data_IF_179049114286
#
_entry.id   IF_179049114286
#
_cell.length_a   1.000
_cell.length_b   1.000
_cell.length_c   1.000
_cell.angle_alpha   90.00
_cell.angle_beta   90.00
_cell.angle_gamma   90.00
#
_symmetry.space_group_name_H-M   'P 1'
#
loop_
_entity.id
_entity.type
_entity.pdbx_description
1 polymer ?
#
# COMPACT_ATOMS: atom_id res chain seq x y z
N UNK A 1 -12.89 -19.37 10.74
CA UNK A 1 -13.62 -18.81 10.45
C UNK A 1 -14.53 -18.21 11.45
N UNK A 2 -13.77 -17.05 11.67
CA UNK A 2 -14.58 -15.74 12.83
C UNK A 2 -16.34 -15.40 12.73
N UNK A 3 -16.33 -15.29 11.21
CA UNK A 3 -17.92 -14.45 10.59
C UNK A 3 -18.44 -15.67 10.22
N UNK A 4 -18.75 -16.91 10.16
CA UNK A 4 -19.03 -17.62 8.86
C UNK A 4 -20.96 -17.18 9.19
N UNK A 5 -21.19 -16.81 10.01
CA UNK A 5 -22.92 -16.35 9.85
C UNK A 5 -23.04 -15.72 8.78
N UNK A 6 -21.94 -14.63 8.75
CA UNK A 6 -22.75 -13.74 7.99
C UNK A 6 -22.65 -13.89 6.23
N UNK A 7 -22.38 -15.29 5.92
CA UNK A 7 -22.13 -15.83 4.57
C UNK A 7 -23.48 -16.94 4.32
N UNK A 8 -24.09 -17.07 5.86
CA UNK A 8 -24.64 -18.32 5.70
C UNK A 8 -26.10 -17.72 5.06
N UNK A 9 -26.29 -18.86 3.65
CA UNK A 9 -27.75 -18.85 2.81
C UNK A 9 -27.65 -17.16 1.45
N UNK A 10 -26.42 -16.60 1.63
CA UNK A 10 -25.67 -15.66 1.24
C UNK A 10 -25.71 -16.55 -0.44
N UNK A 11 -25.51 -15.00 -0.93
CA UNK A 11 -25.03 -15.33 -2.98
C UNK A 11 -23.94 -14.34 -2.53
N UNK A 12 -22.71 -14.65 -2.85
CA UNK A 12 -21.17 -14.07 -2.93
C UNK A 12 -20.63 -13.91 -4.44
N UNK A 13 -20.00 -13.02 -4.11
CA UNK A 13 -19.38 -12.66 -5.72
C UNK A 13 -17.59 -12.50 -4.93
N UNK A 14 -16.74 -13.38 -5.66
CA UNK A 14 -15.20 -13.33 -5.21
C UNK A 14 -14.91 -12.79 -6.43
N UNK A 15 -14.52 -11.68 -6.28
CA UNK A 15 -13.63 -10.69 -7.37
C UNK A 15 -12.43 -11.10 -7.55
N UNK A 16 -11.28 -11.39 -8.69
CA UNK A 16 -10.22 -11.57 -8.53
C UNK A 16 -9.60 -12.75 -8.01
N UNK A 17 -10.94 -14.14 -7.97
CA UNK A 17 -10.79 -15.27 -7.43
C UNK A 17 -9.38 -16.12 -7.44
N UNK A 18 -8.69 -15.43 -8.44
CA UNK A 18 -7.44 -15.98 -8.12
C UNK A 18 -7.58 -18.01 -8.32
N UNK A 19 -7.09 -18.46 -7.76
CA UNK A 19 -7.12 -20.03 -6.91
C UNK A 19 -8.56 -20.02 -6.80
N UNK A 20 -9.51 -19.54 -6.23
CA UNK A 20 -10.53 -19.76 -5.70
C UNK A 20 -10.80 -20.05 -4.17
N UNK A 21 -10.11 -19.75 -4.10
CA UNK A 21 -10.01 -20.06 -1.95
C UNK A 21 -10.45 -19.46 -1.11
N UNK A 22 -10.72 -18.18 -1.46
CA UNK A 22 -12.12 -17.09 -0.93
C UNK A 22 -13.25 -17.64 -1.02
N UNK A 23 -13.78 -18.16 -2.96
CA UNK A 23 -14.99 -18.63 -2.90
C UNK A 23 -15.10 -19.88 -2.23
N UNK A 24 -14.29 -20.72 -2.14
CA UNK A 24 -14.52 -22.20 -1.69
C UNK A 24 -14.38 -21.87 -0.39
N UNK A 25 -13.98 -20.78 0.79
CA UNK A 25 -14.24 -20.88 1.73
C UNK A 25 -15.68 -20.14 2.26
N UNK A 26 -16.55 -18.84 1.14
CA UNK A 26 -17.49 -18.72 1.84
C UNK A 26 -18.55 -19.46 1.20
N UNK A 27 -18.27 -21.17 0.69
CA UNK A 27 -19.28 -22.23 0.11
C UNK A 27 -19.18 -22.76 1.82
N UNK A 28 -18.10 -23.24 1.90
CA UNK A 28 -17.55 -23.88 3.34
C UNK A 28 -18.12 -23.06 4.50
N UNK A 29 -18.19 -21.74 4.45
CA UNK A 29 -19.13 -20.95 5.39
C UNK A 29 -20.69 -20.94 6.00
N UNK A 30 -21.19 -21.26 4.50
CA UNK A 30 -22.44 -21.93 3.91
C UNK A 30 -23.12 -21.16 3.23
N UNK A 31 -22.59 -20.18 2.61
CA UNK A 31 -22.83 -19.66 1.39
C UNK A 31 -24.16 -20.50 0.44
N UNK A 32 -25.03 -19.96 -0.05
CA UNK A 32 -25.94 -20.79 -1.03
C UNK A 32 -25.64 -20.87 -2.49
N UNK A 33 -24.89 -19.48 -3.25
CA UNK A 33 -23.83 -19.49 -4.32
C UNK A 33 -22.83 -18.90 -3.97
N UNK A 34 -21.43 -18.82 -5.29
CA UNK A 34 -20.43 -18.21 -4.98
C UNK A 34 -20.16 -17.99 -6.78
N UNK A 35 -20.36 -16.75 -6.90
CA UNK A 35 -19.40 -16.82 -8.42
C UNK A 35 -18.02 -15.89 -8.39
N UNK A 36 -17.02 -17.04 -8.65
CA UNK A 36 -15.61 -17.17 -8.86
C UNK A 36 -14.80 -16.29 -10.09
N UNK A 37 -14.76 -15.30 -10.32
CA UNK A 37 -14.64 -14.20 -11.16
C UNK A 37 -13.19 -14.09 -11.40
N UNK A 38 -12.56 -14.82 -12.13
CA UNK A 38 -10.65 -14.09 -12.12
C UNK A 38 -10.88 -14.35 -13.78
N UNK A 39 -9.93 -13.20 -14.17
CA UNK A 39 -9.61 -12.52 -15.37
C UNK A 39 -8.90 -13.53 -16.41
N UNK A 40 -7.77 -14.27 -15.85
CA UNK A 40 -6.78 -14.79 -15.83
C UNK A 40 -7.03 -16.61 -16.65
N UNK A 41 -5.86 -17.33 -16.96
CA UNK A 41 -6.24 -18.56 -17.14
C UNK A 41 -5.72 -19.25 -15.78
N UNK A 42 -5.98 -18.83 -14.38
CA UNK A 42 -5.98 -19.08 -13.63
C UNK A 42 -6.95 -19.58 -12.89
N UNK A 43 -8.18 -18.68 -13.45
CA UNK A 43 -9.46 -20.03 -13.45
C UNK A 43 -10.01 -21.13 -13.62
N UNK A 44 -9.09 -21.79 -14.74
CA UNK A 44 -8.64 -23.05 -14.74
C UNK A 44 -8.78 -23.54 -14.08
N UNK A 45 -7.26 -23.46 -12.95
CA UNK A 45 -6.72 -23.94 -12.04
C UNK A 45 -8.27 -24.13 -10.63
N UNK A 46 -8.80 -22.45 -10.91
CA UNK A 46 -9.64 -22.79 -10.10
C UNK A 46 -11.01 -24.09 -9.73
N UNK A 47 -11.62 -23.81 -11.32
CA UNK A 47 -12.24 -24.83 -11.41
C UNK A 47 -12.00 -26.13 -11.07
N UNK A 48 -10.25 -26.62 -11.01
CA UNK A 48 -10.23 -27.66 -10.63
C UNK A 48 -10.35 -28.19 -9.01
N UNK A 49 -9.84 -26.87 -8.40
CA UNK A 49 -9.76 -27.09 -6.98
C UNK A 49 -11.30 -27.27 -6.22
N UNK A 50 -12.25 -26.49 -7.28
CA UNK A 50 -13.73 -26.33 -6.83
C UNK A 50 -14.08 -27.55 -6.58
N UNK A 51 -14.04 -28.53 -8.10
CA UNK A 51 -14.38 -29.71 -8.64
C UNK A 51 -13.60 -31.12 -6.95
N UNK A 52 -12.62 -30.00 -7.21
CA UNK A 52 -11.69 -31.80 -5.96
C UNK A 52 -12.25 -31.37 -4.37
N UNK A 53 -12.47 -30.29 -4.17
CA UNK A 53 -13.32 -30.08 -3.17
C UNK A 53 -14.66 -30.43 -3.22
N UNK A 54 -15.53 -30.93 -3.65
CA UNK A 54 -16.36 -31.23 -4.09
C UNK A 54 -17.61 -30.13 -3.85
N UNK A 55 -17.68 -28.65 -4.66
CA UNK A 55 -17.88 -27.68 -4.53
C UNK A 55 -18.60 -27.04 -5.74
N UNK A 56 -18.70 -27.92 -6.98
CA UNK A 56 -19.46 -27.38 -7.87
C UNK A 56 -20.76 -27.07 -8.07
N UNK A 57 -21.33 -27.49 -7.14
CA UNK A 57 -22.85 -26.91 -6.78
C UNK A 57 -23.25 -25.37 -6.35
N UNK A 58 -22.10 -25.27 -5.79
CA UNK A 58 -22.44 -23.87 -4.81
C UNK A 58 -21.39 -22.69 -5.50
N UNK A 59 -20.31 -23.13 -6.31
CA UNK A 59 -19.27 -22.26 -6.00
C UNK A 59 -19.26 -22.62 -8.37
N UNK A 60 -19.24 -21.45 -8.84
CA UNK A 60 -19.61 -21.18 -10.27
C UNK A 60 -18.08 -20.37 -10.69
N UNK A 61 -17.16 -21.08 -11.52
CA UNK A 61 -15.62 -19.93 -11.92
C UNK A 61 -16.26 -19.71 -13.52
N UNK A 62 -16.33 -18.66 -13.56
CA UNK A 62 -16.42 -17.54 -14.69
C UNK A 62 -14.56 -16.80 -15.00
N UNK A 63 -14.25 -17.43 -16.22
CA UNK A 63 -12.92 -16.62 -16.44
C UNK A 63 -13.77 -15.28 -17.55
N UNK A 64 -13.32 -14.27 -16.79
CA UNK A 64 -13.60 -13.33 -17.71
C UNK A 64 -13.19 -12.25 -17.02
N UNK A 65 -13.35 -11.05 -17.37
CA UNK A 65 -13.39 -9.05 -17.03
C UNK A 65 -14.54 -9.56 -15.97
N UNK A 66 -14.49 -8.68 -14.40
CA UNK A 66 -15.56 -8.55 -14.08
C UNK A 66 -16.41 -7.26 -14.39
N UNK A 67 -16.09 -6.36 -15.58
CA UNK A 67 -17.05 -5.70 -16.26
C UNK A 67 -17.52 -6.39 -17.49
N UNK A 68 -16.95 -7.69 -17.66
CA UNK A 68 -17.64 -7.97 -18.82
C UNK A 68 -18.63 -9.34 -18.44
N UNK A 69 -18.49 -9.58 -17.04
CA UNK A 69 -19.84 -10.71 -16.89
C UNK A 69 -21.03 -10.01 -16.30
N UNK A 70 -21.88 -11.12 -17.00
CA UNK A 70 -23.23 -10.86 -16.65
C UNK A 70 -24.08 -12.03 -15.37
N UNK A 71 -24.07 -11.57 -14.37
CA UNK A 71 -24.67 -12.79 -13.38
C UNK A 71 -26.71 -12.41 -13.36
N UNK A 72 -26.63 -13.42 -12.94
CA UNK A 72 -27.87 -13.68 -13.20
C UNK A 72 -28.79 -13.10 -12.04
N UNK A 73 -28.50 -12.18 -10.57
CA UNK A 73 -28.66 -11.23 -10.08
C UNK A 73 -28.27 -10.57 -8.91
N UNK A 74 -28.30 -9.76 -8.37
CA UNK A 74 -27.49 -9.22 -7.40
C UNK A 74 -27.15 -10.07 -6.46
N UNK A 75 -25.89 -9.65 -5.76
CA UNK A 75 -24.96 -10.77 -4.77
C UNK A 75 -25.60 -9.91 -3.32
N UNK A 76 -25.49 -10.78 -2.39
CA UNK A 76 -25.45 -9.82 -0.66
C UNK A 76 -23.89 -9.80 -0.47
N UNK A 77 -22.88 -10.57 -0.67
CA UNK A 77 -21.89 -9.90 -0.51
C UNK A 77 -20.44 -10.30 -1.85
N UNK A 78 -20.04 -9.14 -1.40
CA UNK A 78 -18.51 -9.37 -2.52
C UNK A 78 -17.26 -9.42 -1.65
N UNK A 79 -16.66 -10.62 -2.11
CA UNK A 79 -15.21 -10.92 -0.99
C UNK A 79 -13.85 -10.21 -2.23
N UNK A 80 -12.80 -9.76 -2.06
CA UNK A 80 -11.78 -9.62 -2.76
C UNK A 80 -10.55 -9.16 -1.91
N UNK A 81 -9.23 -9.99 -2.29
CA UNK A 81 -8.19 -9.54 -2.28
C UNK A 81 -7.58 -8.55 -3.42
N UNK A 82 -7.63 -7.51 -2.96
CA UNK A 82 -7.60 -6.58 -4.03
C UNK A 82 -6.20 -4.96 -3.16
N UNK A 83 -5.62 -5.17 -2.38
CA UNK A 83 -4.90 -4.48 -1.76
C UNK A 83 -3.47 -4.46 -2.49
N UNK A 84 -3.12 -3.71 -3.00
CA UNK A 84 -1.61 -3.43 -3.77
C UNK A 84 -0.58 -2.64 -2.75
N UNK A 85 0.55 -2.51 -2.83
CA UNK A 85 1.73 -1.78 -1.88
C UNK A 85 0.92 -0.50 -2.01
N UNK A 86 1.14 0.12 -0.88
CA UNK A 86 0.77 1.19 -0.12
C UNK A 86 -0.56 1.22 -0.11
N UNK A 87 -1.83 0.16 -0.05
CA UNK A 87 -2.86 0.19 -0.20
C UNK A 87 -3.43 -0.15 -1.86
N UNK A 88 -3.15 1.13 -2.42
CA UNK A 88 -3.63 1.39 -3.60
C UNK A 88 -2.99 1.17 -4.45
N UNK A 89 -2.03 0.35 -5.24
CA UNK A 89 -1.12 -0.03 -6.39
C UNK A 89 -1.80 -1.22 -6.63
N UNK A 90 -1.59 -1.34 -8.14
CA UNK A 90 -2.15 -2.17 -9.13
C UNK A 90 -3.53 -1.76 -9.22
N UNK A 91 -4.35 -0.62 -9.05
CA UNK A 91 -5.73 -0.30 -9.00
C UNK A 91 -6.66 -0.81 -9.06
N UNK A 92 -6.68 -2.30 -8.21
CA UNK A 92 -7.63 -3.30 -8.24
C UNK A 92 -9.44 -3.08 -7.74
N UNK A 93 -8.71 -2.07 -6.82
CA UNK A 93 -10.01 -1.81 -5.95
C UNK A 93 -10.81 -0.99 -7.03
N UNK A 94 -10.49 -0.21 -8.05
CA UNK A 94 -11.55 0.74 -9.26
C UNK A 94 -12.48 -0.64 -9.50
N UNK A 95 -12.11 -2.05 -9.99
CA UNK A 95 -13.15 -3.08 -10.05
C UNK A 95 -14.11 -3.48 -9.31
N UNK A 96 -13.36 -3.48 -7.89
CA UNK A 96 -14.05 -4.00 -6.71
C UNK A 96 -15.69 -3.02 -6.27
N UNK A 97 -15.16 -1.34 -6.20
CA UNK A 97 -15.87 -0.71 -6.40
C UNK A 97 -17.04 -0.33 -7.55
N UNK A 98 -16.66 -0.93 -9.06
CA UNK A 98 -17.47 -1.43 -10.29
C UNK A 98 -18.26 -2.27 -9.89
N UNK A 99 -18.32 -3.35 -9.20
CA UNK A 99 -18.83 -4.57 -9.42
C UNK A 99 -19.51 -4.12 -7.91
N UNK A 100 -19.25 -3.22 -7.01
CA UNK A 100 -19.85 -3.17 -5.73
C UNK A 100 -21.43 -2.30 -6.44
N UNK A 101 -20.90 -1.04 -7.34
CA UNK A 101 -22.14 -0.30 -8.04
C UNK A 101 -23.22 -1.34 -8.63
N UNK A 102 -22.63 -2.38 -9.64
CA UNK A 102 -23.57 -3.19 -10.38
C UNK A 102 -23.97 -4.18 -9.91
N UNK A 103 -23.26 -5.39 -8.76
CA UNK A 103 -24.15 -6.49 -8.60
C UNK A 103 -24.37 -6.08 -7.14
N UNK A 104 -23.86 -5.03 -6.14
CA UNK A 104 -24.16 -5.38 -4.65
C UNK A 104 -25.25 -4.80 -4.50
N UNK A 105 -26.40 -5.94 -3.47
CA UNK A 105 -27.53 -5.38 -3.60
C UNK A 105 -27.64 -4.21 -2.67
N UNK A 106 -28.77 -3.49 -2.65
CA UNK A 106 -28.73 -2.53 -1.29
C UNK A 106 -28.60 -3.05 0.36
N UNK A 107 -27.86 -2.88 0.92
CA UNK A 107 -27.46 -2.99 2.48
C UNK A 107 -26.40 -4.50 2.55
N UNK A 108 -26.23 -4.86 1.15
CA UNK A 108 -24.71 -5.80 1.04
C UNK A 108 -23.99 -5.51 1.38
N UNK A 109 -22.62 -6.53 2.06
CA UNK A 109 -21.55 -5.87 2.67
C UNK A 109 -20.56 -6.43 1.59
N UNK A 110 -19.63 -6.09 1.52
CA UNK A 110 -18.15 -5.69 1.40
C UNK A 110 -16.86 -6.32 2.33
N UNK A 111 -16.42 -7.36 2.23
CA UNK A 111 -15.36 -8.07 2.47
C UNK A 111 -13.84 -7.82 1.84
N UNK A 112 -12.80 -7.02 2.44
CA UNK A 112 -13.24 -6.19 3.29
C UNK A 112 -13.69 -4.97 3.08
N UNK A 113 -14.40 -4.05 4.47
CA UNK A 113 -15.80 -3.43 4.61
C UNK A 113 -15.11 -1.98 4.40
N UNK A 114 -13.49 -2.33 5.06
CA UNK A 114 -12.99 -1.15 5.15
C UNK A 114 -11.68 -0.78 5.05
N UNK A 115 -10.96 0.24 4.92
CA UNK A 115 -9.59 0.05 4.97
C UNK A 115 -8.89 1.22 5.35
N UNK A 116 -7.20 1.49 5.83
CA UNK A 116 -6.28 2.61 6.43
C UNK A 116 -4.97 2.58 5.98
N UNK A 117 -5.14 3.99 5.08
CA UNK A 117 -2.98 4.10 5.18
C UNK A 117 -2.44 4.06 6.55
N UNK A 118 -1.42 3.77 6.94
CA UNK A 118 -0.55 4.10 8.14
C UNK A 118 0.83 4.64 7.97
N UNK A 119 1.18 5.42 8.47
CA UNK A 119 2.61 6.26 8.23
C UNK A 119 3.81 6.10 8.84
N UNK A 120 4.79 6.03 9.35
CA UNK A 120 5.75 6.20 10.57
C UNK A 120 6.86 6.75 9.80
N UNK A 121 7.83 7.07 10.75
CA UNK A 121 9.32 7.50 10.92
C UNK A 121 9.80 6.49 11.62
N UNK A 122 10.88 6.27 10.44
CA UNK A 122 11.73 5.06 10.21
C UNK A 122 13.49 5.40 11.01
N UNK A 123 13.88 4.40 11.95
CA UNK A 123 15.43 4.91 12.27
C UNK A 123 16.09 3.90 11.38
N UNK A 124 15.51 3.14 10.29
CA UNK A 124 16.22 2.13 9.84
C UNK A 124 16.82 2.66 8.89
N UNK A 125 18.40 2.40 9.16
CA UNK A 125 19.64 2.91 8.69
C UNK A 125 20.29 1.78 7.35
N UNK A 126 19.90 0.49 7.58
CA UNK A 126 20.58 -0.40 6.81
C UNK A 126 20.49 -0.54 4.97
N UNK A 127 19.78 -0.07 4.30
CA UNK A 127 19.36 0.03 2.83
C UNK A 127 19.65 1.20 2.75
N UNK A 128 19.02 2.42 3.32
CA UNK A 128 18.88 3.53 2.92
C UNK A 128 20.51 4.49 2.70
N UNK A 129 21.24 4.30 3.16
CA UNK A 129 23.13 4.92 3.14
C UNK A 129 23.36 3.70 2.41
N UNK A 130 22.86 2.94 1.72
CA UNK A 130 23.26 1.79 0.83
C UNK A 130 22.61 2.69 -0.89
N UNK A 131 21.55 3.34 -0.37
CA UNK A 131 20.70 3.78 -1.77
C UNK A 131 21.50 4.79 -2.36
N UNK A 132 21.47 6.16 -1.04
CA UNK A 132 22.50 7.41 -1.44
C UNK A 132 23.87 6.54 -1.78
N UNK A 133 24.77 6.23 -0.92
CA UNK A 133 25.82 5.73 -1.17
C UNK A 133 26.23 5.08 -2.66
N UNK A 134 24.69 4.34 -3.40
CA UNK A 134 25.23 3.50 -4.51
C UNK A 134 25.01 4.52 -5.68
N UNK A 135 23.65 5.37 -5.27
CA UNK A 135 23.82 7.02 -6.30
C UNK A 135 24.87 7.25 -6.41
N UNK A 136 25.52 7.48 -5.35
CA UNK A 136 27.11 8.49 -5.45
C UNK A 136 28.55 7.60 -6.36
N UNK A 137 27.82 6.31 -5.84
CA UNK A 137 29.17 5.12 -6.40
C UNK A 137 29.05 5.31 -7.96
N UNK A 138 27.70 5.18 -8.59
CA UNK A 138 27.56 4.84 -9.59
C UNK A 138 27.61 5.90 -10.75
N UNK A 139 28.07 7.24 -9.83
CA UNK A 139 28.07 8.33 -10.86
C UNK A 139 29.90 8.49 -10.64
N UNK A 140 30.43 8.74 -9.55
CA UNK A 140 31.47 8.16 -9.88
C UNK A 140 32.30 7.34 -10.82
N UNK A 141 31.41 5.69 -10.65
CA UNK A 141 31.55 5.11 -12.09
C UNK A 141 31.36 5.44 -13.81
N UNK A 142 30.45 6.33 -13.49
CA UNK A 142 30.09 6.85 -15.37
C UNK A 142 31.40 7.84 -15.51
N UNK A 143 31.44 8.61 -14.62
CA UNK A 143 33.07 9.96 -14.44
C UNK A 143 33.56 9.29 -14.71
N UNK A 144 34.60 7.71 -14.61
CA UNK A 144 35.94 7.16 -14.56
C UNK A 144 35.44 6.36 -15.71
N UNK A 145 34.22 5.91 -16.38
CA UNK A 145 33.74 5.27 -17.58
C UNK A 145 34.22 6.51 -18.49
N UNK A 146 33.74 7.43 -18.73
CA UNK A 146 33.93 8.50 -19.77
C UNK A 146 35.07 8.84 -20.05
N UNK A 147 35.90 9.13 -18.96
CA UNK A 147 37.08 9.60 -19.17
C UNK A 147 37.63 8.72 -19.62
N UNK A 148 37.93 7.16 -19.49
CA UNK A 148 38.63 6.56 -20.09
C UNK A 148 37.90 6.52 -21.22
N UNK A 149 37.17 5.79 -22.33
CA UNK A 149 36.33 6.27 -23.87
C UNK A 149 36.87 7.59 -23.85
N UNK A 150 37.10 8.49 -23.51
CA UNK A 150 37.68 9.78 -23.96
C UNK A 150 38.85 9.36 -23.97
N UNK A 151 39.72 9.16 -23.45
CA UNK A 151 41.32 9.11 -23.59
C UNK A 151 41.80 7.86 -24.36
N UNK A 152 41.04 6.72 -24.29
CA UNK A 152 41.48 5.88 -25.15
C UNK A 152 41.19 5.79 -26.74
N UNK A 153 39.66 5.87 -26.53
CA UNK A 153 39.16 5.77 -27.82
C UNK A 153 39.22 7.33 -28.70
N UNK A 154 38.64 8.25 -27.77
CA UNK A 154 38.71 9.86 -28.54
C UNK A 154 37.35 10.41 -28.55
N UNK A 155 36.28 8.99 -27.88
CA UNK A 155 34.92 9.14 -28.01
C UNK A 155 33.93 9.68 -26.41
N UNK A 156 33.60 10.98 -26.80
CA UNK A 156 32.31 11.95 -26.10
C UNK A 156 31.16 11.17 -25.69
N UNK A 157 31.21 10.59 -24.44
CA UNK A 157 29.40 10.27 -23.98
C UNK A 157 28.98 11.73 -22.93
N UNK A 158 29.35 12.52 -23.12
CA UNK A 158 28.95 13.93 -22.04
C UNK A 158 27.61 13.96 -22.36
N UNK A 159 26.94 14.11 -23.66
CA UNK A 159 25.62 14.10 -24.06
C UNK A 159 25.15 13.23 -23.14
N UNK A 160 25.34 11.94 -22.68
CA UNK A 160 24.28 11.50 -21.72
C UNK A 160 24.21 11.78 -20.19
N UNK A 161 25.06 12.79 -19.60
CA UNK A 161 25.32 12.86 -18.53
C UNK A 161 23.90 13.31 -17.87
N UNK A 162 22.96 13.90 -18.03
CA UNK A 162 21.49 14.62 -17.91
C UNK A 162 20.60 13.17 -17.67
N UNK A 163 20.79 11.91 -18.74
CA UNK A 163 19.53 11.10 -19.02
C UNK A 163 20.28 10.11 -18.12
N UNK A 164 21.53 9.97 -17.86
CA UNK A 164 22.15 9.01 -17.03
C UNK A 164 22.35 9.35 -15.25
N UNK A 165 22.12 10.67 -14.94
CA UNK A 165 22.09 10.81 -13.80
C UNK A 165 20.34 10.85 -13.44
N UNK A 166 19.49 11.32 -14.42
CA UNK A 166 17.62 11.19 -14.01
C UNK A 166 17.38 9.73 -13.93
N UNK A 167 18.18 8.90 -14.53
CA UNK A 167 17.80 7.57 -14.75
C UNK A 167 18.15 7.27 -13.09
N UNK A 168 19.14 7.48 -13.11
CA UNK A 168 20.09 6.59 -11.86
C UNK A 168 19.21 7.21 -10.14
N UNK A 169 18.91 8.54 -10.53
CA UNK A 169 18.45 9.31 -9.60
C UNK A 169 16.88 8.53 -9.10
N UNK A 170 16.46 8.98 -10.21
CA UNK A 170 15.00 7.98 -10.12
C UNK A 170 15.12 6.45 -9.19
N UNK A 171 16.01 5.35 -10.01
CA UNK A 171 16.38 4.65 -9.63
C UNK A 171 16.41 3.83 -7.89
N UNK A 172 17.42 5.22 -7.56
CA UNK A 172 18.00 5.11 -6.27
C UNK A 172 17.20 6.06 -5.03
N UNK A 173 17.10 6.58 -5.57
CA UNK A 173 16.15 8.40 -4.86
C UNK A 173 14.94 8.31 -5.03
N UNK A 174 14.06 7.88 -5.95
CA UNK A 174 12.80 8.50 -6.35
C UNK A 174 11.92 7.24 -6.20
N UNK A 175 12.19 6.02 -5.91
CA UNK A 175 11.21 5.19 -6.02
C UNK A 175 11.25 4.50 -4.17
N UNK A 176 10.04 3.84 -3.77
CA UNK A 176 9.49 3.34 -2.79
C UNK A 176 10.60 2.18 -2.72
N UNK A 177 10.38 1.84 -1.50
CA UNK A 177 11.51 0.53 -1.69
C UNK A 177 10.61 -0.60 -0.34
N UNK A 178 10.52 -2.18 -0.98
CA UNK A 178 9.78 -2.88 -0.27
C UNK A 178 10.73 -3.44 0.60
N UNK A 179 10.12 -3.16 1.95
CA UNK A 179 10.85 -4.02 2.73
C UNK A 179 10.04 -4.83 3.85
N UNK A 180 10.78 -5.72 4.66
CA UNK A 180 9.91 -6.06 5.85
C UNK A 180 10.22 -5.56 7.49
N UNK A 181 9.98 -4.21 7.56
CA UNK A 181 10.44 -3.49 8.83
C UNK A 181 10.23 -4.19 10.65
N UNK A 182 11.04 -4.33 11.09
CA UNK A 182 10.93 -5.04 12.69
C UNK A 182 10.17 -3.38 13.33
N UNK A 183 9.30 -3.61 14.44
CA UNK A 183 9.09 -2.95 15.10
C UNK A 183 9.46 -2.00 15.97
N UNK A 184 10.81 -2.09 15.84
CA UNK A 184 12.04 -1.73 16.55
C UNK A 184 12.40 -0.27 15.57
N UNK A 185 12.05 -0.57 14.91
CA UNK A 185 12.65 0.58 13.10
C UNK A 185 11.33 1.59 13.00
N UNK A 186 10.64 1.48 13.81
CA UNK A 186 9.76 2.84 14.03
C UNK A 186 9.87 3.70 15.46
N UNK A 187 9.78 4.71 15.13
CA UNK A 187 10.40 5.96 15.97
C UNK A 187 9.09 6.89 16.39
N UNK A 188 8.32 6.38 15.83
CA UNK A 188 6.86 7.14 16.13
C UNK A 188 6.04 7.12 14.34
N UNK A 189 4.97 6.62 14.54
CA UNK A 189 3.68 6.43 13.78
C UNK A 189 1.88 7.27 13.66
N UNK A 190 1.42 7.06 12.67
CA UNK A 190 0.13 7.45 13.30
C UNK A 190 -0.64 6.16 11.83
N UNK A 191 -1.38 4.97 12.39
CA UNK A 191 -1.56 4.18 11.61
C UNK A 191 -3.14 4.16 11.06
N UNK A 192 -3.77 5.48 11.28
CA UNK A 192 -4.94 5.87 10.87
C UNK A 192 -5.43 6.83 10.58
N UNK A 193 -4.35 7.58 9.37
CA UNK A 193 -4.69 8.72 8.96
C UNK A 193 -5.39 9.07 8.07
N UNK A 194 -6.71 8.25 7.40
CA UNK A 194 -7.36 8.23 6.41
C UNK A 194 -8.32 6.87 6.62
N UNK A 195 -9.14 6.49 6.80
CA UNK A 195 -10.61 5.28 6.73
C UNK A 195 -11.35 5.55 5.55
N UNK A 196 -11.46 4.75 4.52
CA UNK A 196 -12.01 4.85 3.63
C UNK A 196 -13.00 4.01 4.03
N UNK A 197 -14.22 3.87 4.04
CA UNK A 197 -15.38 2.78 3.45
C UNK A 197 -15.72 2.50 2.45
N UNK A 198 -15.37 1.33 2.31
CA UNK A 198 -15.47 0.81 0.71
C UNK A 198 -17.13 0.77 -0.09
N UNK A 199 -17.96 1.00 0.96
CA UNK A 199 -19.76 0.63 0.46
C UNK A 199 -19.41 2.21 0.07
N UNK A 200 -19.26 3.62 0.53
CA UNK A 200 -19.62 4.51 -0.19
C UNK A 200 -18.37 5.25 -1.11
N UNK A 201 -17.06 4.37 -1.14
CA UNK A 201 -15.88 5.94 -1.71
C UNK A 201 -15.81 5.62 -2.90
N UNK A 202 -15.79 6.62 -3.42
CA UNK A 202 -15.77 6.54 -4.95
C UNK A 202 -14.20 6.47 -5.34
N UNK A 203 -14.11 6.08 -7.05
CA UNK A 203 -12.81 5.50 -7.77
C UNK A 203 -12.34 6.99 -7.64
N UNK A 204 -13.05 8.42 -7.81
CA UNK A 204 -12.86 10.36 -7.94
C UNK A 204 -11.75 10.15 -6.62
N UNK A 205 -12.64 9.82 -5.84
CA UNK A 205 -11.76 10.12 -3.99
C UNK A 205 -10.89 9.17 -4.11
N UNK A 206 -10.58 8.35 -4.56
CA UNK A 206 -8.76 7.27 -4.42
C UNK A 206 -8.01 7.70 -5.90
N UNK A 207 -8.64 9.04 -6.45
CA UNK A 207 -7.57 9.44 -7.69
C UNK A 207 -6.75 10.53 -7.42
N UNK A 208 -7.12 10.45 -5.84
CA UNK A 208 -6.58 12.15 -5.93
C UNK A 208 -6.83 12.12 -4.14
N UNK A 209 -6.04 11.50 -3.24
CA UNK A 209 -5.71 11.37 -1.85
C UNK A 209 -5.11 12.43 -1.31
N UNK A 210 -5.67 13.22 -0.30
CA UNK A 210 -5.10 14.04 0.28
C UNK A 210 -5.02 14.47 1.52
N UNK A 211 -3.75 13.93 2.19
CA UNK A 211 -4.09 13.68 3.68
C UNK A 211 -3.23 15.06 4.45
N UNK A 212 -3.62 14.98 5.68
CA UNK A 212 -2.98 15.78 6.76
C UNK A 212 -2.90 15.47 8.15
N UNK A 213 -1.29 14.46 8.48
CA UNK A 213 -1.52 13.63 9.61
C UNK A 213 -0.43 14.04 10.46
N UNK A 214 -0.01 14.01 11.91
CA UNK A 214 0.94 14.01 12.52
C UNK A 214 1.06 13.27 13.79
N UNK A 215 2.27 12.54 13.94
CA UNK A 215 2.93 11.98 15.19
C UNK A 215 3.87 12.27 15.92
N UNK A 216 3.81 11.73 17.11
CA UNK A 216 5.30 12.09 18.18
C UNK A 216 6.33 11.13 17.81
N UNK A 217 7.61 11.49 18.31
CA UNK A 217 8.58 11.01 18.02
C UNK A 217 8.47 10.13 19.49
N UNK A 218 8.52 9.05 19.55
CA UNK A 218 8.31 8.02 21.11
C UNK A 218 9.67 7.32 21.74
N UNK A 219 10.75 7.33 20.60
CA UNK A 219 12.26 7.16 20.69
C UNK A 219 12.87 8.20 21.17
N UNK A 220 13.60 7.77 22.58
CA UNK A 220 14.59 8.61 23.12
C UNK A 220 15.22 9.60 22.93
N UNK A 221 16.17 9.47 21.58
CA UNK A 221 16.80 10.18 20.60
C UNK A 221 17.08 9.06 19.13
N UNK A 222 16.93 9.61 17.79
CA UNK A 222 16.79 8.89 17.35
C UNK A 222 17.19 9.77 16.10
N UNK A 223 17.76 9.24 14.70
CA UNK A 223 17.99 9.92 13.62
C UNK A 223 16.78 9.06 12.32
N UNK A 224 15.77 10.00 12.02
CA UNK A 224 14.65 9.76 11.07
C UNK A 224 15.15 10.10 9.90
N UNK A 225 15.36 8.84 9.20
CA UNK A 225 16.14 8.60 8.02
C UNK A 225 15.02 8.21 6.75
N UNK A 226 13.99 7.81 7.12
CA UNK A 226 12.88 6.84 6.08
C UNK A 226 11.67 7.34 6.39
N UNK A 227 10.61 7.80 6.04
CA UNK A 227 9.48 7.60 6.02
C UNK A 227 8.62 6.36 5.57
N UNK A 228 7.55 5.61 6.77
CA UNK A 228 7.34 3.92 6.10
C UNK A 228 5.78 4.19 6.02
N UNK A 229 5.45 3.35 4.92
CA UNK A 229 3.89 3.63 4.60
C UNK A 229 3.38 1.84 4.62
N UNK A 230 2.64 1.77 5.22
CA UNK A 230 1.26 0.67 5.78
C UNK A 230 0.21 0.49 5.04
N UNK A 231 -0.56 -0.29 5.55
CA UNK A 231 -1.77 -0.30 5.48
C UNK A 231 -2.91 -1.65 6.41
N UNK A 232 -4.08 -1.27 6.96
CA UNK A 232 -4.93 -2.17 7.56
C UNK A 232 -6.06 -1.87 6.64
N UNK A 233 -6.94 -3.16 6.54
CA UNK A 233 -7.81 -4.02 6.38
C UNK A 233 -8.99 -3.87 7.28
N UNK A 234 -9.92 -3.81 7.54
CA UNK A 234 -11.13 -4.31 8.43
C UNK A 234 -12.48 -4.91 8.05
N UNK A 235 -12.89 -5.79 8.44
CA UNK A 235 -13.88 -6.86 8.07
C UNK A 235 -14.74 -6.96 9.22
N UNK A 236 -15.96 -5.23 9.20
CA UNK A 236 -16.99 -5.10 9.94
C UNK A 236 -18.36 -5.71 9.23
N UNK A 237 -18.69 -5.95 8.35
CA UNK A 237 -19.71 -6.41 7.21
C UNK A 237 -20.35 -5.01 6.96
N UNK A 238 -21.63 -5.49 6.74
CA UNK A 238 -22.14 -4.10 6.72
C UNK A 238 -23.02 -3.71 7.95
N UNK A 239 -24.11 -2.56 7.61
CA UNK A 239 -24.97 -2.34 9.05
C UNK A 239 -26.29 -3.05 9.17
N UNK A 240 -26.36 -3.71 8.20
CA UNK A 240 -27.43 -4.87 7.62
C UNK A 240 -27.05 -6.24 7.78
N UNK A 241 -25.91 -6.51 8.19
CA UNK A 241 -25.21 -7.80 7.84
C UNK A 241 -23.80 -7.43 9.02
N UNK A 242 -23.42 -7.04 9.92
CA UNK A 242 -22.63 -6.78 11.05
C UNK A 242 -22.13 -7.76 11.49
N UNK A 243 -20.29 -8.14 11.75
CA UNK A 243 -19.91 -9.27 11.94
C UNK A 243 -20.34 -9.18 13.32
N UNK A 244 -20.23 -10.21 14.15
CA UNK A 244 -20.04 -9.91 15.78
C UNK A 244 -18.65 -10.10 16.06
N UNK A 245 -17.81 -10.11 15.22
CA UNK A 245 -16.48 -9.94 15.75
C UNK A 245 -15.80 -9.26 14.35
N UNK A 246 -14.98 -8.10 14.53
CA UNK A 246 -13.92 -7.42 14.08
C UNK A 246 -13.05 -8.23 13.75
N UNK A 247 -12.35 -8.01 12.51
CA UNK A 247 -11.16 -8.90 12.31
C UNK A 247 -10.80 -7.68 11.47
N UNK A 248 -9.11 -7.52 11.71
CA UNK A 248 -8.04 -6.55 10.85
C UNK A 248 -6.85 -7.58 10.22
N UNK A 249 -7.21 -7.14 9.27
CA UNK A 249 -5.67 -7.38 8.44
C UNK A 249 -4.78 -6.10 8.63
N UNK A 250 -3.73 -6.39 9.26
CA UNK A 250 -2.92 -5.41 9.63
C UNK A 250 -0.91 -5.26 9.07
N UNK A 251 -0.84 -4.62 8.20
CA UNK A 251 0.47 -4.93 7.57
C UNK A 251 1.64 -4.23 8.30
N UNK A 252 1.16 -3.29 9.50
CA UNK A 252 2.48 -2.39 10.31
C UNK A 252 3.75 -3.51 10.82
N UNK A 253 4.49 -2.68 10.95
CA UNK A 253 5.90 -3.45 11.59
C UNK A 253 5.57 -3.79 13.09
N UNK A 254 3.91 -3.43 13.88
CA UNK A 254 3.82 -3.86 14.99
C UNK A 254 3.23 -5.25 14.88
N UNK A 255 2.87 -5.71 13.91
CA UNK A 255 2.00 -7.16 13.58
C UNK A 255 3.15 -7.81 13.07
N UNK A 256 2.43 -9.65 12.50
CA UNK A 256 3.14 -10.48 12.00
C UNK A 256 3.30 -9.80 10.67
N UNK A 257 5.22 -10.41 9.97
CA UNK A 257 5.11 -10.40 8.70
C UNK A 257 4.27 -10.50 7.73
N UNK A 258 3.64 -9.60 6.33
CA UNK A 258 2.74 -10.24 5.49
C UNK A 258 3.64 -10.06 3.99
N UNK A 259 3.14 -10.86 3.06
CA UNK A 259 3.91 -10.62 1.76
C UNK A 259 3.54 -9.00 1.30
N UNK A 260 2.89 -8.36 1.27
CA UNK A 260 3.02 -6.50 1.45
C UNK A 260 3.87 -5.97 2.06
N UNK A 261 4.74 -6.73 2.70
CA UNK A 261 5.82 -5.52 3.52
C UNK A 261 5.08 -4.26 3.48
N UNK A 262 6.05 -3.70 3.78
CA UNK A 262 6.16 -2.00 4.56
C UNK A 262 6.89 -1.31 3.24
N UNK A 263 6.14 0.21 2.24
CA UNK A 263 6.82 0.86 1.94
C UNK A 263 7.98 1.93 2.50
N UNK A 264 8.93 2.10 2.32
CA UNK A 264 9.98 2.79 2.50
C UNK A 264 10.72 4.04 1.73
N UNK A 265 10.54 5.30 1.90
CA UNK A 265 10.19 6.30 1.15
C UNK A 265 11.56 7.30 2.23
N UNK A 266 13.00 7.16 1.37
CA UNK A 266 14.16 7.66 2.26
C UNK A 266 14.05 8.92 1.98
N UNK A 267 14.39 9.66 3.17
CA UNK A 267 14.42 10.72 3.38
C UNK A 267 16.41 11.26 2.66
N UNK A 268 16.31 12.66 1.68
CA UNK A 268 17.26 12.49 1.39
C UNK A 268 18.48 13.12 2.36
N UNK A 269 18.00 13.79 3.74
CA UNK A 269 19.24 13.34 5.24
C UNK A 269 18.73 12.97 5.51
N UNK A 270 19.14 12.19 6.84
CA UNK A 270 18.29 12.29 8.16
C UNK A 270 18.35 13.55 9.00
N UNK A 271 17.46 13.14 10.03
CA UNK A 271 17.07 14.25 10.86
C UNK A 271 17.24 13.92 11.86
N UNK A 272 18.06 14.39 13.01
CA UNK A 272 17.98 14.41 14.64
C UNK A 272 16.83 14.11 14.95
N UNK A 273 16.05 13.10 15.68
CA UNK A 273 14.82 13.88 16.68
C UNK A 273 15.08 13.31 18.16
N UNK A 274 13.89 13.83 19.05
CA UNK A 274 14.20 13.05 20.22
C UNK A 274 12.56 13.10 20.96
N UNK A 275 12.57 12.03 21.36
CA UNK A 275 10.87 12.51 22.51
C UNK A 275 10.36 13.42 22.59
N UNK A 276 9.11 13.47 21.95
CA UNK A 276 7.86 14.67 22.05
C UNK A 276 7.86 15.52 20.86
N UNK A 277 9.23 15.62 19.73
CA UNK A 277 9.27 16.12 18.53
C UNK A 277 7.57 15.28 17.97
N UNK A 278 7.50 16.21 16.88
CA UNK A 278 6.03 16.19 16.48
C UNK A 278 6.46 16.40 14.93
N UNK A 279 6.36 15.21 13.95
CA UNK A 279 6.25 14.97 12.62
C UNK A 279 4.60 15.29 12.24
N UNK A 280 4.77 16.45 10.97
CA UNK A 280 3.13 17.09 10.44
C UNK A 280 3.98 16.83 9.11
N UNK A 281 2.76 15.93 8.26
CA UNK A 281 2.80 15.69 7.32
C UNK A 281 1.84 15.67 6.42
N UNK A 282 1.98 16.42 5.07
CA UNK A 282 1.04 16.13 4.29
C UNK A 282 1.50 15.14 3.08
N UNK A 283 0.58 14.41 2.40
CA UNK A 283 0.63 13.61 1.36
C UNK A 283 -0.31 14.02 0.32
N UNK A 284 0.10 13.77 -0.52
CA UNK A 284 -0.44 13.70 -1.76
C UNK A 284 -0.44 11.64 -2.53
N UNK A 285 -1.67 11.42 -2.75
CA UNK A 285 -1.20 10.10 -3.33
C UNK A 285 -2.04 9.92 -4.75
N UNK A 286 -1.09 10.33 -5.76
CA UNK A 286 -1.77 9.83 -7.57
C UNK A 286 -1.54 9.04 -8.28
N UNK A 287 -2.46 8.54 -9.27
CA UNK A 287 -1.92 7.33 -10.15
C UNK A 287 -0.42 8.07 -10.92
N UNK A 288 0.54 7.17 -11.52
CA UNK A 288 0.88 7.34 -12.91
C UNK A 288 0.16 7.77 -13.68
N UNK A 289 0.41 8.67 -15.01
CA UNK A 289 -0.45 9.12 -15.75
C UNK A 289 0.06 7.98 -16.70
N UNK A 290 0.84 7.61 -17.46
CA UNK A 290 1.20 6.43 -18.00
C UNK A 290 1.19 4.87 -18.37
N UNK A 291 0.97 4.91 -16.41
CA UNK A 291 0.23 3.62 -16.00
C UNK A 291 -0.57 3.69 -14.93
N UNK A 292 -1.91 3.82 -14.82
CA UNK A 292 -2.82 4.54 -13.52
C UNK A 292 -2.92 2.79 -13.01
N UNK A 293 -1.81 1.82 -12.50
CA UNK A 293 -2.02 0.88 -11.91
C UNK A 293 -0.76 0.81 -10.60
N UNK A 294 0.50 2.42 -10.91
CA UNK A 294 0.97 2.64 -10.62
C UNK A 294 1.12 4.06 -9.87
N UNK A 295 1.72 4.19 -8.46
CA UNK A 295 0.95 5.09 -7.70
C UNK A 295 2.47 5.83 -7.91
N UNK A 296 2.15 7.54 -7.26
CA UNK A 296 3.14 8.55 -6.84
C UNK A 296 2.62 9.24 -5.77
N UNK A 297 3.65 8.86 -4.76
CA UNK A 297 3.57 9.07 -3.58
C UNK A 297 4.14 10.75 -3.23
N UNK A 298 3.43 11.99 -3.23
CA UNK A 298 3.69 13.16 -2.88
C UNK A 298 3.95 13.08 -1.17
N UNK A 299 4.56 13.92 -0.45
CA UNK A 299 4.52 14.69 0.80
C UNK A 299 5.44 15.31 0.71
N UNK A 300 5.16 16.71 2.45
CA UNK A 300 6.09 17.43 2.92
C UNK A 300 5.66 16.99 3.72
N UNK A 301 7.03 17.45 4.83
CA UNK A 301 7.15 16.97 5.67
C UNK A 301 7.67 18.15 6.87
N UNK A 302 7.71 18.01 7.97
CA UNK A 302 8.08 19.12 9.02
C UNK A 302 8.41 18.49 10.49
N UNK A 303 9.54 18.82 10.87
CA UNK A 303 9.41 18.08 12.80
C UNK A 303 9.30 19.31 13.17
N UNK A 304 8.49 19.57 14.36
CA UNK A 304 8.60 20.34 15.19
C UNK A 304 9.04 20.05 16.75
N UNK A 305 10.13 20.47 17.54
CA UNK A 305 10.23 20.70 17.99
C UNK A 305 9.34 20.14 19.64
N UNK A 306 9.70 19.01 20.05
CA UNK A 306 9.22 19.17 21.79
C UNK A 306 9.39 19.72 22.94
N UNK A 307 9.11 19.70 23.54
CA UNK A 307 9.18 20.34 25.05
C UNK A 307 10.39 19.36 25.94
N UNK A 308 11.77 19.39 25.58
CA UNK A 308 12.59 18.51 25.79
C UNK A 308 13.44 19.45 26.93
N UNK A 309 14.23 18.48 27.97
CA UNK A 309 14.97 19.26 28.71
C UNK A 309 15.89 19.93 28.80
N UNK A 310 16.13 20.07 27.56
CA UNK A 310 17.79 20.66 26.33
C UNK A 310 17.01 22.25 26.28
N UNK A 311 15.36 22.21 26.24
CA UNK A 311 14.85 23.42 25.66
C UNK A 311 14.66 24.36 27.25
N UNK A 312 14.73 23.78 28.35
CA UNK A 312 14.59 24.21 30.01
C UNK A 312 16.16 24.93 30.04
N UNK A 313 17.37 24.83 29.18
CA UNK A 313 18.75 24.68 29.26
C UNK A 313 19.01 25.87 28.12
N UNK A 314 17.94 26.85 27.69
CA UNK A 314 18.56 27.34 26.61
C UNK A 314 18.53 27.41 25.01
N UNK A 315 18.50 26.08 24.45
CA UNK A 315 19.02 25.86 23.38
C UNK A 315 17.87 25.58 22.93
N UNK A 316 17.12 26.56 21.84
CA UNK A 316 16.42 26.92 21.10
C UNK A 316 15.91 26.35 20.08
N UNK A 317 15.54 25.40 20.29
CA UNK A 317 15.56 23.86 18.23
C UNK A 317 14.56 24.52 17.83
N UNK A 318 14.88 24.83 16.37
CA UNK A 318 14.14 25.72 15.01
C UNK A 318 13.34 23.92 14.75
N UNK A 319 12.07 24.39 14.11
CA UNK A 319 11.11 23.86 13.14
C UNK A 319 12.15 23.32 12.23
N UNK A 320 12.64 22.06 11.59
CA UNK A 320 13.18 21.64 10.52
C UNK A 320 12.13 21.43 9.44
N UNK A 321 11.93 21.94 8.57
CA UNK A 321 11.40 21.49 6.99
C UNK A 321 12.47 20.53 6.37
N UNK A 322 11.43 19.89 5.84
CA UNK A 322 12.46 18.90 4.72
C UNK A 322 11.78 19.28 3.22
N UNK A 323 10.80 19.79 3.27
CA UNK A 323 10.60 19.87 2.00
C UNK A 323 9.90 19.23 1.03
N UNK A 324 9.68 19.46 -0.22
CA UNK A 324 8.61 18.29 -0.74
C UNK A 324 9.50 17.12 -1.63
N UNK A 325 8.88 15.50 -0.95
CA UNK A 325 9.51 14.68 -1.96
C UNK A 325 8.18 14.29 -2.53
N UNK A 326 9.01 13.15 -3.70
CA UNK A 326 8.18 12.59 -4.63
C UNK A 326 8.39 11.40 -4.61
N UNK A 327 7.80 10.21 -4.85
CA UNK A 327 8.27 8.50 -4.72
C UNK A 327 7.48 8.29 -5.74
N UNK A 328 7.81 7.29 -6.52
CA UNK A 328 7.27 6.19 -7.32
C UNK A 328 6.77 4.80 -6.48
N UNK A 329 5.68 4.01 -6.27
CA UNK A 329 5.59 2.93 -6.02
C UNK A 329 5.03 2.14 -7.10
N UNK A 330 6.37 1.26 -7.51
CA UNK A 330 6.46 0.38 -8.58
C UNK A 330 5.97 -1.18 -8.56
#
# INVERSE_FOLDING_TARGET
MKNKECFKGKVVLDMGSGTGILAMWAAKAGASKVYAVEATPMARKARMLVEANGLSDIVEVIEAKIEEVELSGQVDIIVSEWMGYALLREAMLDSVIWARDKWLRPGGSLFPSHACIGWGALLYDGDQQNQVAGYENTLAEWTTFKKGLKEEYGISMDVLDKAYRTEHREYYLENAHYSNLRSSDVIGSNDETVEYDLLTVSIDELSKIRSKFSFEIEAGSANFVALGCWFKTMFRGSPQNPCSQEVVLDTSPLFPETHWGQQVLPLMRPVSVWRGDVVECETFIDRQKDNQRMLVLHFQLKVVPGPTKQDLEGNDRRVIELGHHKYNVL
#
